data_IF_428953577811
#
_entry.id   IF_428953577811
#
_cell.length_a   1.000
_cell.length_b   1.000
_cell.length_c   1.000
_cell.angle_alpha   90.00
_cell.angle_beta   90.00
_cell.angle_gamma   90.00
#
_symmetry.space_group_name_H-M   'P 1'
#
loop_
_entity.id
_entity.type
_entity.pdbx_description
1 polymer ?
#
# COMPACT_ATOMS: atom_id res chain seq x y z
N UNK A 1 14.59 -11.87 10.11
CA UNK A 1 14.93 -12.67 11.11
C UNK A 1 16.30 -12.78 11.50
N UNK A 2 16.51 -14.42 10.87
CA UNK A 2 17.93 -14.56 10.75
C UNK A 2 18.91 -13.55 9.88
N UNK A 3 18.91 -12.74 9.44
CA UNK A 3 19.62 -11.56 8.98
C UNK A 3 19.85 -10.94 9.82
N UNK A 4 19.04 -10.36 10.62
CA UNK A 4 19.12 -9.47 12.48
C UNK A 4 19.92 -10.18 13.27
N UNK A 5 19.48 -11.64 13.70
CA UNK A 5 20.23 -12.45 14.32
C UNK A 5 21.43 -12.43 14.58
N UNK A 6 22.10 -13.00 13.34
CA UNK A 6 23.45 -13.00 12.79
C UNK A 6 24.30 -11.92 12.83
N UNK A 7 23.46 -10.60 12.69
CA UNK A 7 23.78 -8.94 12.76
C UNK A 7 24.38 -9.18 14.25
N UNK A 8 23.19 -9.13 14.79
CA UNK A 8 23.72 -9.23 16.55
C UNK A 8 24.67 -9.90 17.30
N UNK A 9 24.87 -10.72 16.44
CA UNK A 9 25.49 -12.04 17.00
C UNK A 9 25.31 -12.44 18.38
N UNK A 10 24.02 -12.78 18.50
CA UNK A 10 23.48 -13.67 19.42
C UNK A 10 23.31 -13.34 20.80
N UNK A 11 23.22 -11.44 20.68
CA UNK A 11 23.10 -11.12 21.88
C UNK A 11 21.30 -10.54 21.83
N UNK A 12 20.83 -10.43 20.78
CA UNK A 12 19.27 -10.19 20.70
C UNK A 12 18.73 -11.10 19.52
N UNK A 13 18.00 -11.46 20.09
CA UNK A 13 17.18 -12.74 19.01
C UNK A 13 15.59 -12.19 18.90
N UNK A 14 15.55 -12.15 17.59
CA UNK A 14 13.83 -11.14 16.91
C UNK A 14 13.61 -13.12 16.60
N UNK A 15 11.71 -12.15 17.17
CA UNK A 15 11.41 -14.21 16.86
C UNK A 15 9.96 -12.94 16.28
N UNK A 16 9.26 -13.56 15.27
CA UNK A 16 8.46 -12.98 14.47
C UNK A 16 7.36 -13.88 15.35
N UNK A 17 5.83 -13.06 15.18
CA UNK A 17 4.76 -13.47 15.04
C UNK A 17 3.89 -12.46 14.76
N UNK A 18 2.82 -13.52 13.74
CA UNK A 18 2.38 -13.45 12.27
C UNK A 18 0.94 -12.48 12.67
N UNK A 19 0.06 -12.97 13.81
CA UNK A 19 -1.35 -13.50 14.21
C UNK A 19 -1.49 -13.11 15.60
N UNK A 20 -1.94 -11.98 16.17
CA UNK A 20 -1.95 -11.63 17.76
C UNK A 20 -3.31 -12.64 18.09
N UNK A 21 -3.08 -13.50 18.84
CA UNK A 21 -3.97 -14.54 19.78
C UNK A 21 -4.58 -13.19 20.54
N UNK A 22 -6.18 -13.14 20.90
CA UNK A 22 -7.27 -12.72 22.11
C UNK A 22 -6.17 -13.14 23.38
N UNK A 23 -5.82 -12.64 24.27
CA UNK A 23 -5.14 -13.21 25.45
C UNK A 23 -3.48 -13.88 25.31
N UNK A 24 -3.13 -13.40 24.30
CA UNK A 24 -1.52 -14.00 24.11
C UNK A 24 -0.70 -12.77 24.38
N UNK A 25 0.51 -13.27 24.50
CA UNK A 25 1.56 -11.83 25.11
C UNK A 25 1.94 -11.45 23.72
N UNK A 26 1.71 -9.81 23.80
CA UNK A 26 1.83 -8.98 22.71
C UNK A 26 3.04 -8.57 22.69
N UNK A 27 3.68 -8.35 21.16
CA UNK A 27 5.12 -8.51 20.85
C UNK A 27 5.72 -7.22 21.21
N UNK A 28 7.21 -6.85 21.54
CA UNK A 28 7.40 -5.34 21.92
C UNK A 28 7.22 -4.63 20.31
N UNK A 29 7.09 -4.81 19.43
CA UNK A 29 7.07 -4.02 18.08
C UNK A 29 6.36 -4.88 16.97
N UNK A 30 5.32 -3.16 15.87
CA UNK A 30 4.72 -4.02 15.41
C UNK A 30 5.02 -3.40 13.90
N UNK A 31 4.88 -4.06 12.86
CA UNK A 31 4.89 -3.69 12.01
C UNK A 31 4.24 -4.15 10.75
N UNK A 32 3.02 -3.67 10.48
CA UNK A 32 1.72 -3.29 9.97
C UNK A 32 1.08 -2.40 8.75
N UNK A 33 -0.12 -2.22 8.46
CA UNK A 33 -0.36 -0.79 7.32
C UNK A 33 -0.68 -0.26 8.72
N UNK A 34 -0.32 1.26 8.06
CA UNK A 34 -0.85 2.24 8.96
C UNK A 34 -1.97 2.29 9.67
N UNK A 35 -3.35 1.79 9.14
CA UNK A 35 -4.59 2.07 9.52
C UNK A 35 -4.34 0.80 10.82
N UNK A 36 -4.17 0.42 11.09
CA UNK A 36 -3.23 -0.87 12.16
C UNK A 36 -3.36 -0.34 13.17
N UNK A 37 -1.82 0.56 13.22
CA UNK A 37 -1.38 1.42 13.69
C UNK A 37 -1.91 2.33 14.54
N UNK A 38 -2.52 3.17 13.72
CA UNK A 38 -3.41 3.97 13.89
C UNK A 38 -4.60 3.57 14.62
N UNK A 39 -5.17 2.67 14.80
CA UNK A 39 -6.07 1.51 15.61
C UNK A 39 -5.28 1.32 16.97
N UNK A 40 -4.42 0.70 16.58
CA UNK A 40 -3.70 0.59 18.11
C UNK A 40 -2.86 1.87 18.63
N UNK A 41 -2.73 2.73 18.42
CA UNK A 41 -2.39 4.03 18.98
C UNK A 41 -4.18 4.73 19.63
N UNK A 42 -5.22 4.52 18.69
CA UNK A 42 -6.09 5.12 19.39
C UNK A 42 -6.78 4.25 20.81
N UNK A 43 -6.11 2.73 20.78
CA UNK A 43 -5.99 2.32 22.19
C UNK A 43 -5.27 2.35 23.48
N UNK A 44 -4.06 3.37 22.65
CA UNK A 44 -3.46 3.54 24.17
C UNK A 44 -2.36 1.98 23.76
N UNK A 45 -2.50 1.30 23.25
CA UNK A 45 -1.56 0.22 22.70
C UNK A 45 -0.21 0.29 22.45
N UNK A 46 0.35 1.36 22.11
CA UNK A 46 1.87 2.12 21.50
C UNK A 46 1.90 3.49 22.09
N UNK A 47 3.42 3.64 22.52
CA UNK A 47 4.09 4.21 23.22
C UNK A 47 4.90 5.18 22.09
N UNK A 48 5.20 6.73 22.24
CA UNK A 48 5.66 7.26 21.29
C UNK A 48 7.41 6.72 21.68
N UNK A 49 8.42 7.26 20.27
CA UNK A 49 9.42 6.68 20.71
C UNK A 49 9.96 7.83 20.14
N UNK A 50 11.02 8.47 20.06
CA UNK A 50 12.14 9.41 19.15
C UNK A 50 13.02 8.37 18.75
N UNK A 51 13.67 8.10 17.44
CA UNK A 51 14.92 7.74 16.74
C UNK A 51 15.50 8.84 15.94
N UNK A 52 16.62 8.74 15.85
CA UNK A 52 17.66 9.74 15.42
C UNK A 52 17.61 10.25 14.00
N UNK A 53 16.67 9.25 13.26
CA UNK A 53 16.39 9.66 11.79
C UNK A 53 14.87 10.06 11.17
N UNK A 54 14.32 9.67 12.31
CA UNK A 54 12.93 9.73 12.44
C UNK A 54 12.07 11.20 12.01
N UNK A 55 12.88 12.08 12.56
CA UNK A 55 12.82 13.54 12.05
C UNK A 55 13.37 13.80 10.47
N UNK A 56 13.57 13.70 9.82
CA UNK A 56 13.96 13.08 8.61
C UNK A 56 13.06 12.58 7.56
N UNK A 57 12.08 11.93 8.18
CA UNK A 57 10.96 11.76 7.69
C UNK A 57 9.69 12.69 7.28
N UNK A 58 9.31 12.65 5.68
CA UNK A 58 8.47 13.60 5.64
C UNK A 58 7.20 13.40 7.09
N UNK A 59 6.65 14.67 7.35
CA UNK A 59 5.71 14.33 8.51
C UNK A 59 4.67 13.21 8.55
N UNK A 60 4.34 13.18 6.90
CA UNK A 60 3.02 12.67 6.06
C UNK A 60 3.32 10.86 6.58
N UNK A 61 4.66 10.60 6.44
CA UNK A 61 4.37 9.52 6.77
C UNK A 61 5.53 8.71 8.30
N UNK A 62 5.16 9.63 9.20
CA UNK A 62 5.07 9.55 10.46
C UNK A 62 3.88 10.03 11.76
N UNK A 63 3.65 9.57 12.63
CA UNK A 63 2.82 9.81 13.51
C UNK A 63 2.90 11.56 14.17
N UNK A 64 2.23 11.72 14.04
CA UNK A 64 2.49 13.25 15.10
C UNK A 64 3.08 12.97 16.39
N UNK A 65 2.73 12.45 17.10
CA UNK A 65 3.16 12.02 18.66
C UNK A 65 3.95 10.96 18.37
N UNK A 66 4.53 10.82 17.23
CA UNK A 66 5.76 9.90 17.07
C UNK A 66 5.31 8.19 17.52
N UNK A 67 4.32 7.88 17.36
CA UNK A 67 3.88 6.46 18.00
C UNK A 67 4.06 5.48 17.05
N UNK A 68 4.23 5.70 15.38
CA UNK A 68 4.63 5.10 14.56
C UNK A 68 5.32 5.78 13.73
N UNK A 69 6.41 5.10 12.60
CA UNK A 69 7.02 5.53 11.46
C UNK A 69 6.75 4.79 10.52
N UNK A 70 6.05 5.17 9.07
CA UNK A 70 6.56 4.34 7.88
C UNK A 70 7.93 3.72 7.51
N UNK A 71 7.90 2.56 7.21
CA UNK A 71 8.99 1.62 6.64
C UNK A 71 9.09 1.61 5.21
N UNK A 72 7.57 0.79 4.58
CA UNK A 72 7.64 0.54 3.12
C UNK A 72 5.96 1.38 2.97
N UNK A 73 5.78 1.47 1.71
CA UNK A 73 4.58 1.54 0.94
C UNK A 73 4.28 0.49 -0.51
N UNK A 74 3.14 0.16 -0.45
CA UNK A 74 2.72 -0.61 -1.93
C UNK A 74 1.82 0.24 -2.64
N UNK A 75 2.38 0.62 -4.07
CA UNK A 75 1.63 1.77 -4.37
C UNK A 75 0.12 0.98 -5.74
N UNK A 76 -0.84 1.77 -5.54
CA UNK A 76 -1.48 1.14 -6.82
C UNK A 76 -1.18 1.40 -8.15
N UNK A 77 -0.75 0.52 -9.16
CA UNK A 77 -0.16 0.97 -10.38
C UNK A 77 -1.68 -0.12 -11.53
N UNK A 78 -0.90 0.41 -12.48
CA UNK A 78 -1.48 -0.46 -13.41
C UNK A 78 -0.90 -1.28 -14.16
N UNK A 79 -1.28 -2.59 -14.70
CA UNK A 79 -0.75 -3.19 -15.35
C UNK A 79 -1.69 -3.47 -16.69
N UNK A 80 -0.66 -3.11 -17.27
CA UNK A 80 -1.16 -2.81 -19.34
C UNK A 80 -0.80 -4.14 -19.93
N UNK A 81 -1.87 -4.60 -20.58
CA UNK A 81 -1.83 -6.00 -21.42
C UNK A 81 -0.97 -5.16 -22.76
N UNK A 82 0.45 -5.72 -23.07
CA UNK A 82 1.07 -5.23 -24.20
C UNK A 82 0.31 -5.51 -25.77
N UNK A 83 -0.47 -6.51 -25.52
CA UNK A 83 -1.10 -6.91 -27.23
C UNK A 83 -2.03 -5.19 -27.28
N UNK A 84 -3.02 -5.31 -25.92
CA UNK A 84 -3.42 -4.02 -26.46
C UNK A 84 -3.21 -2.62 -26.62
N UNK A 85 -1.74 -2.65 -25.82
CA UNK A 85 -0.91 -1.38 -26.11
C UNK A 85 -0.43 -1.38 -27.64
N UNK A 86 -0.66 -2.52 -27.99
CA UNK A 86 0.14 -2.40 -29.67
C UNK A 86 -1.02 -2.37 -30.66
N UNK A 87 -2.22 -2.79 -30.26
CA UNK A 87 -3.98 -2.81 -31.21
C UNK A 87 -3.94 -1.10 -31.29
N UNK A 88 -3.95 -0.48 -30.37
CA UNK A 88 -4.64 0.87 -30.07
C UNK A 88 -3.44 1.78 -30.44
N UNK A 89 -2.53 1.25 -30.91
CA UNK A 89 -1.29 2.86 -31.28
C UNK A 89 -0.63 3.32 -30.12
N UNK A 90 0.14 2.42 -29.43
CA UNK A 90 0.40 3.04 -28.71
C UNK A 90 -0.44 4.15 -27.61
N UNK A 91 -1.95 4.06 -27.85
CA UNK A 91 -2.99 4.66 -26.40
C UNK A 91 -1.79 4.52 -24.92
N UNK A 92 -1.15 5.57 -24.86
CA UNK A 92 -0.25 6.10 -23.76
C UNK A 92 -1.22 5.65 -21.97
N UNK A 93 -1.89 4.63 -22.22
CA UNK A 93 -2.32 4.49 -20.21
C UNK A 93 -1.34 5.29 -19.54
N UNK A 94 -1.28 6.17 -18.97
CA UNK A 94 0.26 7.07 -18.31
C UNK A 94 -0.65 7.88 -16.70
N UNK A 95 -1.98 7.73 -16.66
CA UNK A 95 -2.68 8.77 -15.67
C UNK A 95 -3.95 8.24 -15.78
N UNK A 96 -4.81 8.47 -14.23
CA UNK A 96 -6.23 7.92 -14.54
C UNK A 96 -6.78 8.61 -14.99
N UNK A 97 -6.96 9.78 -15.75
CA UNK A 97 -7.70 10.44 -16.69
C UNK A 97 -7.83 9.31 -17.49
N UNK A 98 -6.52 8.79 -18.41
CA UNK A 98 -6.55 7.77 -19.46
C UNK A 98 -7.27 6.77 -19.49
N UNK A 99 -7.94 6.12 -18.24
CA UNK A 99 -8.67 4.92 -18.01
C UNK A 99 -10.14 5.41 -18.30
N UNK A 100 -10.70 6.67 -18.02
CA UNK A 100 -12.06 7.18 -18.37
C UNK A 100 -12.24 7.52 -19.32
N UNK A 101 -11.43 8.11 -20.38
CA UNK A 101 -11.19 8.74 -21.88
C UNK A 101 -11.60 7.94 -22.70
N UNK A 102 -11.13 6.50 -22.81
CA UNK A 102 -11.27 5.16 -23.49
C UNK A 102 -12.59 4.63 -23.92
N UNK A 103 -12.84 4.72 -25.16
CA UNK A 103 -14.23 3.86 -25.58
C UNK A 103 -13.14 2.53 -25.47
N UNK A 104 -14.25 1.67 -25.40
CA UNK A 104 -13.65 -0.09 -25.48
C UNK A 104 -12.58 -0.65 -24.46
N UNK A 105 -12.14 0.41 -23.43
CA UNK A 105 -11.10 -0.43 -22.39
C UNK A 105 -12.18 -1.56 -21.47
N UNK A 106 -11.35 -2.69 -21.22
CA UNK A 106 -11.24 -3.11 -20.38
C UNK A 106 -11.07 -3.22 -19.32
N UNK A 107 -11.59 -2.70 -17.98
CA UNK A 107 -10.60 -2.85 -16.39
C UNK A 107 -10.76 -3.89 -16.16
N UNK A 108 -9.68 -4.45 -15.54
CA UNK A 108 -10.30 -5.91 -14.10
C UNK A 108 -9.93 -4.76 -12.66
N UNK A 109 -10.57 -5.12 -12.14
CA UNK A 109 -10.36 -4.50 -10.40
C UNK A 109 -10.70 -5.35 -9.82
N UNK A 110 -9.74 -5.28 -8.52
CA UNK A 110 -10.42 -6.33 -6.99
C UNK A 110 -11.81 -4.88 -6.24
N UNK A 111 -12.78 -5.75 -5.93
CA UNK A 111 -13.78 -5.59 -5.42
C UNK A 111 -13.78 -4.32 -4.11
N UNK A 112 -14.03 -2.83 -4.13
CA UNK A 112 -13.18 -2.05 -2.85
C UNK A 112 -13.69 -2.36 -1.71
N UNK A 113 -15.25 -3.36 -1.43
CA UNK A 113 -15.39 -3.68 -0.07
C UNK A 113 -14.58 -4.54 0.71
N UNK A 114 -13.84 -5.82 -0.47
CA UNK A 114 -13.78 -7.20 0.45
C UNK A 114 -12.01 -6.95 0.89
N UNK A 115 -11.18 -6.00 1.27
CA UNK A 115 -10.20 -5.83 1.89
C UNK A 115 -9.80 -4.57 2.66
N UNK A 116 -9.07 -4.49 3.15
CA UNK A 116 -8.45 -2.93 4.11
C UNK A 116 -7.70 -2.16 3.03
N UNK A 117 -7.13 -3.18 2.21
CA UNK A 117 -5.76 -2.54 1.02
C UNK A 117 -6.78 -2.33 0.01
N UNK A 118 -8.14 -2.88 -0.46
CA UNK A 118 -8.69 -2.21 -1.82
C UNK A 118 -9.61 -0.78 -0.53
N UNK A 119 -9.72 -0.82 0.29
CA UNK A 119 -10.77 0.01 0.92
C UNK A 119 -9.62 1.34 1.30
N UNK A 120 -8.68 1.20 1.73
CA UNK A 120 -7.08 2.24 1.53
C UNK A 120 -7.39 3.16 0.32
N UNK A 121 -6.99 1.81 -0.86
CA UNK A 121 -7.09 2.62 -2.53
C UNK A 121 -8.49 3.79 -2.68
N UNK A 122 -9.90 3.46 -2.19
CA UNK A 122 -11.07 3.97 -2.21
C UNK A 122 -10.48 5.16 -1.50
N UNK A 123 -10.61 5.15 0.00
CA UNK A 123 -9.83 6.21 0.91
C UNK A 123 -9.02 6.86 0.01
N UNK A 124 -7.82 6.83 -0.46
CA UNK A 124 -6.66 7.59 -0.67
C UNK A 124 -7.02 8.48 -1.98
N UNK A 125 -7.79 7.87 -3.19
CA UNK A 125 -8.28 8.76 -4.00
C UNK A 125 -9.58 9.92 -3.34
N UNK A 126 -9.92 9.01 -2.54
CA UNK A 126 -10.90 10.85 -1.27
C UNK A 126 -10.43 11.67 -0.86
N UNK A 127 -9.39 11.32 -0.33
CA UNK A 127 -8.13 12.34 0.30
C UNK A 127 -7.75 13.31 -0.35
N UNK A 128 -7.38 12.45 -1.64
CA UNK A 128 -6.58 13.30 -2.69
C UNK A 128 -7.76 14.35 -3.22
N UNK A 129 -8.73 13.98 -3.93
CA UNK A 129 -9.34 14.63 -4.73
C UNK A 129 -10.84 14.82 -4.43
N UNK A 130 -11.39 14.82 -2.61
CA UNK A 130 -12.91 14.57 -2.52
C UNK A 130 -13.21 13.70 -2.81
N UNK A 131 -14.39 13.29 -1.88
CA UNK A 131 -15.03 11.93 -1.79
C UNK A 131 -16.05 12.05 -2.66
N UNK A 132 -16.74 13.20 -3.17
CA UNK A 132 -17.83 13.16 -4.43
C UNK A 132 -16.90 12.91 -5.84
N UNK A 133 -16.06 14.17 -5.96
CA UNK A 133 -15.23 13.40 -7.24
C UNK A 133 -14.66 12.43 -7.86
N UNK A 134 -13.98 11.21 -6.62
CA UNK A 134 -13.57 10.47 -6.47
C UNK A 134 -14.61 9.28 -6.96
N UNK A 135 -15.88 9.48 -6.41
CA UNK A 135 -17.24 8.59 -6.57
C UNK A 135 -17.05 9.02 -8.01
N UNK A 136 -17.19 10.22 -8.43
CA UNK A 136 -17.94 10.38 -9.83
C UNK A 136 -16.95 10.01 -11.16
N UNK A 137 -15.15 9.56 -10.86
CA UNK A 137 -14.45 9.41 -11.48
C UNK A 137 -14.79 8.00 -11.44
N UNK A 138 -14.68 6.87 -10.25
CA UNK A 138 -15.29 5.52 -10.44
C UNK A 138 -16.22 5.11 -11.28
N UNK A 139 -17.30 6.30 -10.90
CA UNK A 139 -18.41 5.52 -11.43
C UNK A 139 -17.94 5.98 -13.46
N UNK A 140 -17.68 6.94 -13.98
CA UNK A 140 -16.73 6.78 -15.28
C UNK A 140 -15.95 5.80 -15.99
N UNK A 141 -15.65 5.32 -14.99
CA UNK A 141 -14.76 3.94 -15.20
C UNK A 141 -15.28 2.65 -14.94
N UNK A 142 -16.77 2.72 -14.37
CA UNK A 142 -17.21 1.42 -13.78
C UNK A 142 -17.84 0.81 -14.78
N UNK A 143 -18.19 1.35 -16.14
CA UNK A 143 -19.06 0.70 -17.07
C UNK A 143 -17.61 0.07 -18.22
N UNK A 144 -16.18 0.26 -17.53
CA UNK A 144 -15.12 -0.31 -18.69
C UNK A 144 -14.75 -1.34 -17.51
N UNK A 145 -15.27 -1.60 -16.31
CA UNK A 145 -15.31 -2.78 -15.35
C UNK A 145 -16.03 -3.82 -16.08
N UNK A 146 -15.58 -4.81 -16.26
CA UNK A 146 -16.60 -6.09 -16.74
C UNK A 146 -16.96 -7.03 -15.52
N UNK A 147 -16.22 -7.14 -14.41
CA UNK A 147 -16.06 -7.55 -13.69
C UNK A 147 -15.00 -7.38 -12.27
N UNK A 148 -15.99 -6.85 -10.86
CA UNK A 148 -15.29 -6.85 -9.83
C UNK A 148 -14.61 -8.12 -9.10
N UNK A 149 -13.38 -8.87 -9.10
CA UNK A 149 -12.64 -9.68 -8.83
C UNK A 149 -12.80 -9.90 -7.23
N UNK A 150 -13.23 -10.82 -6.87
CA UNK A 150 -13.00 -11.32 -5.11
C UNK A 150 -11.27 -11.52 -4.54
N UNK A 151 -10.94 -11.94 -5.56
CA UNK A 151 -9.39 -12.43 -5.27
C UNK A 151 -8.77 -11.54 -5.83
N UNK A 152 -6.95 -10.84 -4.97
CA UNK A 152 -6.36 -10.11 -4.98
C UNK A 152 -5.33 -10.00 -6.59
N UNK A 153 -5.00 -11.30 -6.92
CA UNK A 153 -4.35 -11.71 -7.91
C UNK A 153 -5.12 -12.18 -9.28
N UNK A 154 -6.63 -11.61 -9.10
CA UNK A 154 -7.69 -12.71 -10.69
C UNK A 154 -7.00 -11.09 -11.21
N UNK A 155 -7.07 -9.41 -10.94
CA UNK A 155 -6.93 -8.61 -11.91
C UNK A 155 -5.58 -8.58 -12.75
N UNK A 156 -4.66 -9.27 -12.10
CA UNK A 156 -3.30 -9.08 -12.56
C UNK A 156 -3.35 -10.22 -13.28
N UNK A 157 -3.84 -11.28 -13.24
CA UNK A 157 -3.99 -12.29 -13.98
C UNK A 157 -4.72 -12.37 -15.43
N UNK A 158 -6.06 -11.23 -15.19
CA UNK A 158 -6.92 -11.33 -16.59
C UNK A 158 -5.76 -10.18 -17.49
N UNK A 159 -5.18 -9.04 -16.67
CA UNK A 159 -4.47 -8.40 -17.56
C UNK A 159 -3.24 -9.25 -18.20
N UNK A 160 -2.72 -9.96 -17.52
CA UNK A 160 -1.50 -10.96 -17.88
C UNK A 160 -1.86 -11.73 -18.67
N UNK A 161 -2.90 -12.46 -19.08
CA UNK A 161 -3.36 -13.15 -20.28
C UNK A 161 -4.30 -12.68 -21.15
N UNK A 162 -4.10 -11.19 -20.92
CA UNK A 162 -5.38 -10.42 -22.23
C UNK A 162 -6.92 -10.69 -22.41
N UNK A 163 -7.23 -11.02 -20.91
CA UNK A 163 -8.38 -11.15 -20.55
C UNK A 163 -8.93 -9.99 -20.30
N UNK A 164 -8.13 -8.98 -19.74
CA UNK A 164 -8.29 -7.46 -19.35
C UNK A 164 -7.44 -6.81 -20.36
N UNK A 165 -7.67 -5.44 -20.57
CA UNK A 165 -6.48 -4.13 -21.02
C UNK A 165 -5.39 -3.79 -20.46
N UNK A 166 -6.61 -3.35 -18.83
CA UNK A 166 -5.79 -3.12 -17.94
C UNK A 166 -6.33 -3.55 -16.59
N UNK A 167 -5.35 -3.73 -15.62
CA UNK A 167 -5.79 -3.88 -14.31
C UNK A 167 -5.40 -3.38 -13.08
N UNK A 168 -6.07 -2.55 -12.63
CA UNK A 168 -5.75 -1.61 -11.42
C UNK A 168 -5.41 -2.61 -10.13
N UNK A 169 -4.52 -2.70 -9.94
CA UNK A 169 -3.84 -3.60 -8.35
C UNK A 169 -2.88 -3.11 -7.85
N UNK A 170 -2.02 -3.43 -7.12
CA UNK A 170 -1.26 -3.60 -5.90
C UNK A 170 0.04 -3.91 -6.82
N UNK A 171 1.36 -3.00 -6.62
CA UNK A 171 2.23 -2.94 -7.43
C UNK A 171 3.33 -5.11 -6.68
N UNK A 172 3.05 -4.88 -5.54
CA UNK A 172 3.09 -6.16 -4.65
C UNK A 172 2.73 -7.84 -5.40
N UNK A 173 1.69 -7.61 -5.90
CA UNK A 173 0.69 -8.69 -6.79
C UNK A 173 1.35 -8.88 -8.14
N UNK A 174 1.88 -7.99 -8.96
CA UNK A 174 2.27 -7.98 -9.93
C UNK A 174 3.93 -8.42 -10.56
N UNK A 175 4.54 -8.36 -9.68
CA UNK A 175 6.25 -8.56 -9.76
C UNK A 175 6.00 -10.46 -10.11
N UNK A 176 5.70 -10.95 -9.16
CA UNK A 176 5.33 -12.21 -9.12
C UNK A 176 5.11 -12.99 -10.87
N UNK A 177 3.71 -12.17 -11.66
CA UNK A 177 3.60 -11.84 -13.07
C UNK A 177 4.68 -11.77 -13.91
N UNK A 178 5.33 -10.66 -13.62
CA UNK A 178 6.70 -10.40 -14.50
C UNK A 178 7.61 -11.31 -14.48
N UNK A 179 8.09 -11.52 -13.56
CA UNK A 179 8.79 -12.78 -13.29
C UNK A 179 8.98 -13.50 -14.63
N UNK A 180 7.40 -13.99 -14.56
CA UNK A 180 7.28 -15.40 -15.68
C UNK A 180 7.16 -14.94 -16.72
N UNK A 181 7.57 -13.42 -17.23
CA UNK A 181 7.64 -12.49 -18.30
C UNK A 181 6.11 -12.65 -19.05
N UNK A 182 5.43 -13.12 -18.89
CA UNK A 182 3.87 -12.44 -19.19
C UNK A 182 3.69 -11.30 -20.24
N UNK A 183 3.02 -11.22 -21.06
CA UNK A 183 3.13 -9.93 -22.09
C UNK A 183 2.05 -8.77 -21.50
N UNK A 184 2.92 -8.57 -20.44
CA UNK A 184 2.17 -7.00 -19.63
C UNK A 184 3.15 -6.20 -19.05
N UNK A 185 3.13 -4.55 -18.67
CA UNK A 185 4.26 -4.11 -18.06
C UNK A 185 3.33 -3.05 -17.19
N UNK A 186 4.44 -2.61 -16.43
CA UNK A 186 3.69 -1.66 -15.25
C UNK A 186 3.74 -0.15 -15.62
N UNK A 187 2.73 0.29 -15.59
CA UNK A 187 2.63 2.21 -15.44
C UNK A 187 2.25 2.45 -14.13
N UNK A 188 3.41 3.18 -13.56
CA UNK A 188 2.79 4.25 -12.48
C UNK A 188 1.73 5.69 -13.12
N UNK A 189 1.13 5.45 -12.78
CA UNK A 189 0.52 6.70 -12.98
C UNK A 189 0.98 8.48 -13.14
N UNK A 190 0.99 8.70 -13.46
CA UNK A 190 2.08 10.65 -13.21
C UNK A 190 1.95 11.47 -12.66
N UNK A 191 0.19 11.24 -12.36
CA UNK A 191 -0.08 12.65 -11.01
C UNK A 191 0.27 11.87 -9.67
N UNK A 192 0.16 10.75 -9.78
CA UNK A 192 0.50 10.12 -8.15
C UNK A 192 -0.06 9.21 -8.07
N UNK A 193 -0.32 8.18 -7.13
CA UNK A 193 -1.43 6.84 -6.78
C UNK A 193 -1.19 6.71 -5.14
N UNK A 194 -2.73 6.37 -4.71
CA UNK A 194 -3.09 5.78 -3.67
C UNK A 194 -1.63 4.35 -3.32
N UNK A 195 -1.56 4.60 -2.25
CA UNK A 195 -0.49 3.66 -1.31
C UNK A 195 -0.93 2.57 -0.70
N UNK A 196 -0.85 1.91 -0.03
CA UNK A 196 -0.92 1.23 1.10
C UNK A 196 0.32 1.55 1.84
N UNK A 197 0.59 2.23 3.09
CA UNK A 197 1.23 2.56 3.79
C UNK A 197 2.14 1.70 5.04
N UNK A 198 2.85 0.75 5.23
CA UNK A 198 3.34 -0.14 5.86
C UNK A 198 3.93 0.88 7.19
N UNK A 199 3.75 0.84 8.44
CA UNK A 199 4.48 1.12 9.32
C UNK A 199 5.06 0.74 10.78
N UNK A 200 5.70 1.20 11.49
CA UNK A 200 6.23 0.20 12.53
C UNK A 200 6.25 1.01 13.83
N UNK A 201 5.65 0.65 14.83
CA UNK A 201 5.44 1.07 16.26
C UNK A 201 6.05 0.48 17.31
N UNK A 202 6.58 0.64 18.43
CA UNK A 202 6.62 0.10 19.73
C UNK A 202 5.37 -0.38 20.50
N UNK A 203 5.07 -1.28 20.92
CA UNK A 203 4.26 -1.88 22.35
C UNK A 203 4.78 -0.94 23.68
N UNK A 204 3.05 -0.38 23.74
CA UNK A 204 3.60 0.05 25.48
C UNK A 204 3.98 -1.06 26.35
N UNK A 205 3.72 -1.82 26.44
CA UNK A 205 4.18 -3.15 27.40
C UNK A 205 6.04 -4.01 27.00
N UNK A 206 5.99 -2.74 26.02
CA UNK A 206 7.62 -3.67 25.83
C UNK A 206 8.62 -3.44 27.05
N UNK A 207 8.99 -4.23 27.42
CA UNK A 207 9.95 -4.44 28.32
C UNK A 207 11.42 -3.88 28.99
N UNK A 208 12.00 -3.88 27.13
CA UNK A 208 13.65 -2.82 26.87
C UNK A 208 12.98 -2.47 25.85
N UNK A 209 12.81 -1.06 26.09
CA UNK A 209 12.77 0.29 25.03
C UNK A 209 14.04 0.53 24.23
N UNK A 210 14.86 0.38 24.20
CA UNK A 210 16.50 0.38 23.75
C UNK A 210 16.20 -0.83 22.48
N UNK A 211 16.32 -1.66 23.13
CA UNK A 211 15.89 -3.30 21.97
C UNK A 211 14.93 -2.94 21.41
N UNK A 212 13.32 -2.72 21.54
CA UNK A 212 12.55 -2.34 20.21
C UNK A 212 12.79 -1.53 19.54
N UNK A 213 13.62 -0.40 20.17
CA UNK A 213 14.12 0.58 19.10
C UNK A 213 15.14 0.58 17.88
N UNK A 214 16.42 -0.56 18.43
CA UNK A 214 16.99 -0.98 17.21
C UNK A 214 16.25 -2.12 16.67
N UNK A 215 15.26 -2.86 16.78
CA UNK A 215 14.42 -3.08 16.07
C UNK A 215 13.52 -2.43 15.08
N UNK A 216 13.13 -1.46 15.60
CA UNK A 216 12.53 -0.64 14.68
C UNK A 216 13.44 0.33 13.35
N UNK A 217 14.51 0.42 13.98
CA UNK A 217 15.73 1.26 13.39
C UNK A 217 16.11 0.42 12.23
N UNK A 218 16.32 -1.13 12.51
CA UNK A 218 17.10 -1.65 11.54
C UNK A 218 15.56 -2.56 10.57
N UNK A 219 14.14 -2.29 10.69
CA UNK A 219 13.22 -2.54 10.14
C UNK A 219 13.47 -1.37 8.81
N UNK A 220 14.14 -0.20 9.12
CA UNK A 220 13.17 0.87 8.60
C UNK A 220 14.54 1.18 7.87
N UNK A 221 16.28 1.16 7.97
CA UNK A 221 17.40 2.02 7.66
C UNK A 221 17.90 0.98 6.94
N UNK A 222 18.44 -0.62 7.85
CA UNK A 222 18.82 -1.61 6.94
C UNK A 222 18.80 -1.81 5.20
N UNK A 223 19.75 -1.80 4.29
CA UNK A 223 19.91 -2.18 3.17
C UNK A 223 19.72 -3.54 3.19
N UNK A 224 19.67 -4.52 3.76
CA UNK A 224 20.03 -5.93 4.29
C UNK A 224 18.24 -6.24 4.42
N UNK A 225 17.82 -5.54 4.83
CA UNK A 225 15.86 -5.74 4.90
C UNK A 225 15.76 -5.31 3.56
N UNK A 226 15.76 -4.52 3.08
CA UNK A 226 15.64 -4.05 1.51
C UNK A 226 15.86 -5.25 0.21
N UNK A 227 17.15 -5.81 0.53
CA UNK A 227 17.85 -6.73 0.11
C UNK A 227 16.88 -7.91 -0.16
N UNK A 228 16.41 -8.64 0.85
CA UNK A 228 15.34 -9.59 1.07
C UNK A 228 14.20 -9.12 0.80
N UNK A 229 13.82 -7.94 0.56
CA UNK A 229 12.66 -7.87 -0.12
C UNK A 229 12.47 -7.63 -1.45
N UNK A 230 13.59 -7.13 -2.09
CA UNK A 230 13.77 -7.70 -3.58
C UNK A 230 14.29 -8.75 -4.04
N UNK A 231 14.79 -9.86 -3.26
CA UNK A 231 15.34 -11.45 -3.08
C UNK A 231 14.02 -11.84 -3.46
N UNK A 232 12.96 -11.40 -2.82
CA UNK A 232 11.94 -12.35 -2.56
C UNK A 232 10.42 -11.53 -3.61
N UNK A 233 10.84 -10.38 -4.38
CA UNK A 233 9.83 -9.86 -5.43
C UNK A 233 9.14 -9.24 -4.46
N UNK A 234 8.77 -8.88 -3.33
CA UNK A 234 7.73 -7.89 -2.68
C UNK A 234 7.17 -6.35 -3.49
N UNK A 235 7.78 -6.07 -4.34
CA UNK A 235 7.90 -4.95 -5.38
C UNK A 235 7.49 -3.69 -3.91
N UNK A 236 7.83 -3.96 -3.24
CA UNK A 236 7.50 -2.72 -2.02
C UNK A 236 8.55 -1.62 -2.24
N UNK A 237 7.76 -0.80 -1.74
CA UNK A 237 8.99 0.75 -1.94
C UNK A 237 9.18 1.07 -0.76
N UNK A 238 10.43 1.14 -0.59
CA UNK A 238 10.80 1.65 1.03
C UNK A 238 10.79 2.87 1.00
N UNK A 239 11.10 3.62 2.33
CA UNK A 239 10.99 5.20 2.81
C UNK A 239 12.57 5.60 2.85
N UNK A 240 13.20 4.80 3.30
CA UNK A 240 15.07 4.36 3.32
C UNK A 240 15.61 3.45 2.81
N UNK A 241 16.77 3.60 2.44
CA UNK A 241 17.65 4.65 2.77
C UNK A 241 18.14 5.69 1.58
N UNK A 242 17.03 5.20 0.29
CA UNK A 242 17.07 6.31 -0.59
C UNK A 242 17.02 8.05 -0.56
N UNK A 243 17.55 8.03 -0.43
CA UNK A 243 17.90 9.67 0.02
C UNK A 243 16.89 10.37 0.90
N UNK A 244 16.74 11.15 1.36
CA UNK A 244 15.12 11.73 2.27
C UNK A 244 15.04 12.75 0.65
N UNK A 245 15.91 13.08 0.39
CA UNK A 245 15.47 13.78 -0.60
C UNK A 245 14.67 13.58 -1.96
N UNK A 246 14.88 12.07 -2.41
CA UNK A 246 13.80 11.49 -3.45
C UNK A 246 12.74 11.27 -2.52
N UNK A 247 12.13 10.80 -1.37
CA UNK A 247 11.53 10.71 -0.61
C UNK A 247 10.08 11.94 -0.71
N UNK A 248 10.80 12.65 -0.32
CA UNK A 248 10.64 14.47 -0.55
C UNK A 248 9.69 14.78 -1.87
N UNK A 249 10.88 14.53 -2.64
CA UNK A 249 10.75 15.25 -4.02
C UNK A 249 9.55 14.08 -4.58
N UNK A 250 8.62 12.90 -4.35
CA UNK A 250 7.73 12.24 -5.18
C UNK A 250 6.35 12.30 -3.72
N UNK A 251 7.24 12.67 -2.64
CA UNK A 251 5.94 12.94 -1.19
C UNK A 251 4.53 13.41 -2.17
N UNK A 252 4.74 14.10 -2.90
CA UNK A 252 3.10 14.50 -3.65
C UNK A 252 2.47 13.62 -4.86
N UNK A 253 3.26 12.66 -4.82
CA UNK A 253 2.46 11.23 -5.99
C UNK A 253 2.43 10.58 -5.04
N UNK A 254 2.70 10.27 -3.82
CA UNK A 254 1.95 9.40 -2.76
C UNK A 254 1.24 9.70 -2.05
N UNK A 255 -0.02 9.19 -2.04
CA UNK A 255 -1.47 9.78 -1.64
C UNK A 255 -1.73 8.73 -0.54
N UNK A 256 -2.29 9.07 0.57
CA UNK A 256 -2.45 8.52 1.47
C UNK A 256 -3.60 8.76 1.97
N UNK A 257 -4.34 7.72 2.94
CA UNK A 257 -5.77 8.08 3.26
C UNK A 257 -5.93 8.46 4.36
N UNK A 258 -4.93 9.33 4.98
CA UNK A 258 -5.08 9.42 6.41
C UNK A 258 -5.91 10.04 6.84
N UNK A 259 -7.20 10.76 6.47
CA UNK A 259 -8.65 11.38 6.97
C UNK A 259 -9.19 9.83 7.05
N UNK A 260 -8.96 8.96 6.52
CA UNK A 260 -10.06 7.80 6.46
C UNK A 260 -9.34 6.39 7.30
N UNK A 261 -8.56 6.90 8.53
CA UNK A 261 -7.86 5.67 9.37
C UNK A 261 -8.99 5.06 10.45
N UNK A 262 -9.92 5.92 10.65
CA UNK A 262 -11.28 5.56 11.63
C UNK A 262 -12.34 4.63 10.36
N UNK A 263 -12.76 3.60 11.07
CA UNK A 263 -13.60 2.61 10.47
C UNK A 263 -14.43 3.04 10.33
N UNK A 264 -15.34 3.81 11.18
CA UNK A 264 -16.26 4.63 10.95
C UNK A 264 -16.63 5.38 9.35
N UNK A 265 -15.81 5.79 9.29
CA UNK A 265 -14.91 6.79 8.01
C UNK A 265 -15.25 5.66 6.91
N UNK A 266 -14.45 5.31 7.15
CA UNK A 266 -13.80 4.08 5.57
C UNK A 266 -15.21 3.79 5.61
N UNK A 267 -15.96 2.94 6.56
CA UNK A 267 -17.15 2.08 6.14
C UNK A 267 -18.08 2.82 5.72
N UNK A 268 -18.46 4.24 6.07
CA UNK A 268 -19.04 5.02 5.39
C UNK A 268 -18.81 5.18 3.47
N UNK A 269 -17.52 5.59 4.03
CA UNK A 269 -17.28 6.03 1.77
C UNK A 269 -17.05 4.44 1.30
N UNK A 270 -17.01 3.50 2.02
CA UNK A 270 -17.34 2.16 1.11
C UNK A 270 -18.80 2.09 0.81
N UNK A 271 -19.67 2.10 1.49
CA UNK A 271 -21.34 2.29 1.22
C UNK A 271 -21.41 3.01 0.47
N UNK A 272 -21.02 4.62 0.54
CA UNK A 272 -21.69 5.21 -0.75
C UNK A 272 -20.91 4.79 -1.86
N UNK A 273 -19.81 4.39 -2.36
CA UNK A 273 -19.04 3.91 -3.10
C UNK A 273 -20.25 2.61 -3.87
N UNK A 274 -20.16 1.64 -2.93
CA UNK A 274 -20.95 0.47 -3.03
C UNK A 274 -22.73 0.91 -3.86
N UNK A 275 -23.19 1.98 -3.08
CA UNK A 275 -24.86 2.65 -3.64
C UNK A 275 -24.58 3.32 -4.76
N UNK A 276 -23.69 3.86 -4.46
CA UNK A 276 -23.23 5.18 -5.51
C UNK A 276 -23.25 4.95 -7.42
N UNK A 277 -22.03 3.74 -6.89
CA UNK A 277 -20.65 3.17 -8.30
C UNK A 277 -21.84 1.65 -8.59
N UNK A 278 -21.08 1.01 -7.88
CA UNK A 278 -21.29 -0.48 -7.76
C UNK A 278 -22.43 -0.80 -7.66
N UNK A 279 -23.28 -0.49 -7.73
CA UNK A 279 -25.05 -1.18 -7.69
C UNK A 279 -25.85 0.33 -8.21
N UNK A 280 -24.85 1.26 -8.65
CA UNK A 280 -25.81 2.07 -9.45
C UNK A 280 -26.59 1.71 -10.47
N UNK A 281 -27.86 1.99 -11.31
CA UNK A 281 -28.38 1.35 -12.04
C UNK A 281 -28.41 2.51 -13.26
#
# INVERSE_FOLDING_TARGET
>A
MDAFNKEQKDKLQLKAVYELKPGGELPDVVLAEQRTLAGLKRHGSLKPVAFADGDRLPQKFRDADLSWYGVFYDPIVFLVNQQYARTVGQANICSWQDLAGKEQLRIALENLSDSNSTQNFLAGLADRFGEDESLEYLGSINRFIGQYSKFPFTPVRMAAVGDADVAITRQSYVFKYLENKFPAYVVYPKEGTPVNLFCVGLFKNTADDLQGLKVMEWLMTSEQVQAIAQENATGYLFLFPRGFDEAAADAEKIWLNSSYLEPVKQDGLTNKWLSKVRFSK
#
